data_IF_694974989389
#
_entry.id   IF_694974989389
#
_cell.length_a   1.000
_cell.length_b   1.000
_cell.length_c   1.000
_cell.angle_alpha   90.00
_cell.angle_beta   90.00
_cell.angle_gamma   90.00
#
_symmetry.space_group_name_H-M   'P 1'
#
loop_
_entity.id
_entity.type
_entity.pdbx_description
1 polymer ?
#
# COMPACT_ATOMS: atom_id res chain seq x y z
N UNK A 1 -19.77 36.97 -0.77
CA UNK A 1 -19.92 35.60 -0.39
C UNK A 1 -19.01 35.12 -1.66
N UNK A 2 -17.83 34.34 -1.01
CA UNK A 2 -17.06 33.87 -2.65
C UNK A 2 -17.75 32.59 -1.99
N UNK A 3 -18.66 31.74 -3.13
CA UNK A 3 -17.82 29.92 -3.09
C UNK A 3 -17.05 29.82 -3.46
N UNK A 4 -15.75 29.48 -2.49
CA UNK A 4 -15.08 28.39 -3.12
C UNK A 4 -15.42 27.14 -3.16
N UNK A 5 -15.10 27.20 -4.54
CA UNK A 5 -15.82 25.39 -5.01
C UNK A 5 -15.23 24.20 -4.57
N UNK A 6 -16.00 23.42 -4.13
CA UNK A 6 -15.01 22.31 -2.87
C UNK A 6 -14.02 21.40 -3.67
N UNK A 7 -13.85 21.56 -4.87
CA UNK A 7 -12.70 20.78 -5.13
C UNK A 7 -11.56 21.50 -4.86
N UNK A 8 -11.37 23.20 -5.21
CA UNK A 8 -10.26 23.90 -4.77
C UNK A 8 -9.70 23.81 -3.38
N UNK A 9 -10.24 23.48 -2.51
CA UNK A 9 -9.82 23.03 -1.16
C UNK A 9 -9.03 21.48 -0.96
N UNK A 10 -9.28 20.91 -2.21
CA UNK A 10 -8.87 19.46 -2.38
C UNK A 10 -7.26 19.75 -3.22
N UNK A 11 -7.30 20.08 -3.73
CA UNK A 11 -6.46 20.72 -5.22
C UNK A 11 -5.22 21.13 -4.48
N UNK A 12 -5.66 21.74 -3.26
CA UNK A 12 -4.17 22.70 -3.26
C UNK A 12 -3.20 21.60 -1.57
N UNK A 13 -4.44 20.74 -1.23
CA UNK A 13 -3.93 19.53 -0.23
C UNK A 13 -3.41 18.27 -0.58
N UNK A 14 -3.78 18.01 -1.76
CA UNK A 14 -3.06 17.14 -2.88
C UNK A 14 -2.05 17.50 -4.06
N UNK A 15 -2.21 18.90 -3.91
CA UNK A 15 -1.10 19.30 -4.94
C UNK A 15 0.51 18.66 -4.93
N UNK A 16 0.71 18.17 -3.97
CA UNK A 16 1.79 16.90 -3.22
C UNK A 16 1.83 15.78 -4.27
N UNK A 17 1.16 15.40 -5.06
CA UNK A 17 0.70 14.43 -5.90
C UNK A 17 0.36 15.33 -7.54
N UNK A 18 -0.57 16.13 -7.53
CA UNK A 18 -1.03 16.65 -8.63
C UNK A 18 0.07 17.05 -9.33
N UNK A 19 1.07 17.95 -8.81
CA UNK A 19 2.32 18.41 -9.43
C UNK A 19 2.96 17.70 -10.20
N UNK A 20 3.46 16.40 -9.42
CA UNK A 20 4.09 15.15 -9.91
C UNK A 20 3.64 15.03 -11.01
N UNK A 21 2.40 14.75 -10.88
CA UNK A 21 1.50 14.09 -12.18
C UNK A 21 1.90 15.12 -13.04
N UNK A 22 0.86 16.00 -12.79
CA UNK A 22 1.28 17.63 -14.43
C UNK A 22 2.72 17.38 -14.96
N UNK A 23 3.98 17.24 -13.94
CA UNK A 23 4.84 17.41 -14.82
C UNK A 23 5.05 16.42 -15.39
N UNK A 24 4.35 15.29 -15.52
CA UNK A 24 4.80 13.88 -16.56
C UNK A 24 3.91 14.51 -17.68
N UNK A 25 3.02 15.76 -17.88
CA UNK A 25 2.28 15.75 -18.88
C UNK A 25 1.09 15.23 -19.05
N UNK A 26 1.01 14.74 -17.69
CA UNK A 26 -0.78 14.41 -16.99
C UNK A 26 -1.85 15.60 -16.30
N UNK A 27 -2.84 15.95 -17.08
CA UNK A 27 -3.62 16.78 -15.97
C UNK A 27 -4.74 16.39 -15.55
N UNK A 28 -3.63 16.47 -14.44
CA UNK A 28 -4.21 15.59 -13.03
C UNK A 28 -5.32 16.60 -12.26
N UNK A 29 -6.36 16.22 -11.33
CA UNK A 29 -7.40 16.72 -11.22
C UNK A 29 -8.48 16.18 -10.27
N UNK A 30 -8.62 16.80 -8.97
CA UNK A 30 -9.67 16.41 -8.11
C UNK A 30 -11.10 15.85 -8.68
N UNK A 31 -11.37 14.92 -8.43
CA UNK A 31 -12.60 14.52 -9.34
C UNK A 31 -13.35 14.19 -7.88
N UNK A 32 -14.67 14.21 -7.61
CA UNK A 32 -15.32 13.98 -6.83
C UNK A 32 -16.83 13.32 -7.23
N UNK A 33 -17.13 12.21 -6.91
CA UNK A 33 -18.44 11.26 -7.40
C UNK A 33 -18.75 10.90 -6.04
N UNK A 34 -20.26 11.81 -6.14
CA UNK A 34 -20.95 11.37 -4.68
C UNK A 34 -20.27 11.90 -3.59
N UNK A 35 -19.76 10.40 -2.53
CA UNK A 35 -18.83 10.70 -1.79
C UNK A 35 -17.07 9.81 -1.56
N UNK A 36 -17.25 10.04 -3.04
CA UNK A 36 -16.16 9.18 -3.18
C UNK A 36 -14.90 10.58 -4.47
N UNK A 37 -13.88 10.54 -3.49
CA UNK A 37 -12.65 11.73 -3.89
C UNK A 37 -11.80 11.01 -4.43
N UNK A 38 -11.29 11.14 -5.76
CA UNK A 38 -10.29 10.67 -6.29
C UNK A 38 -9.08 11.30 -6.98
N UNK A 39 -8.45 11.42 -7.30
CA UNK A 39 -7.22 11.60 -8.12
C UNK A 39 -7.47 11.10 -9.72
N UNK A 40 -8.18 12.34 -10.55
CA UNK A 40 -8.17 11.40 -12.15
C UNK A 40 -7.15 12.37 -12.78
N UNK A 41 -6.46 11.47 -13.68
CA UNK A 41 -5.23 11.99 -15.10
C UNK A 41 -6.11 11.28 -16.49
N UNK A 42 -6.20 12.23 -16.68
CA UNK A 42 -6.14 11.21 -18.23
C UNK A 42 -5.04 11.14 -19.20
N UNK A 43 -5.56 9.93 -19.76
CA UNK A 43 -3.85 9.09 -20.82
C UNK A 43 -4.11 9.55 -22.15
N UNK A 44 -3.25 9.03 -22.77
CA UNK A 44 -2.89 9.95 -24.13
C UNK A 44 -3.69 8.64 -24.72
N UNK A 45 -4.07 7.80 -24.35
CA UNK A 45 -4.55 6.27 -25.11
C UNK A 45 -6.28 6.22 -25.15
N UNK A 46 -6.86 7.20 -24.21
CA UNK A 46 -8.04 7.46 -24.07
C UNK A 46 -8.43 6.81 -22.92
N UNK A 47 -7.82 6.12 -22.44
CA UNK A 47 -8.12 6.14 -21.24
C UNK A 47 -8.02 6.67 -19.84
N UNK A 48 -7.91 6.99 -18.45
CA UNK A 48 -7.67 7.15 -17.21
C UNK A 48 -6.85 6.39 -16.48
N UNK A 49 -5.93 7.44 -15.33
CA UNK A 49 -5.73 7.27 -14.20
C UNK A 49 -6.31 7.23 -13.00
N UNK A 50 -7.07 6.66 -12.22
CA UNK A 50 -7.74 7.09 -10.98
C UNK A 50 -6.46 6.68 -9.73
N UNK A 51 -6.11 7.49 -9.14
CA UNK A 51 -5.63 7.36 -7.50
C UNK A 51 -6.63 7.78 -6.03
N UNK A 52 -6.35 6.54 -5.57
CA UNK A 52 -7.33 6.74 -4.14
C UNK A 52 -6.16 6.31 -2.94
N UNK A 53 -7.12 6.48 -1.73
CA UNK A 53 -6.48 6.05 -0.60
C UNK A 53 -7.62 4.97 0.00
N UNK A 54 -6.93 3.46 -0.14
CA UNK A 54 -7.98 2.94 0.19
C UNK A 54 -10.02 3.44 -0.23
N UNK A 55 -9.92 2.78 -1.24
CA UNK A 55 -11.31 3.29 -2.11
C UNK A 55 -11.64 5.12 -2.52
N UNK A 56 -11.09 5.51 -1.37
CA UNK A 56 -11.16 7.19 -1.54
C UNK A 56 -10.59 8.29 -0.90
N UNK A 57 -10.24 9.69 -1.23
CA UNK A 57 -9.13 10.28 -1.11
C UNK A 57 -9.86 10.76 0.37
N UNK A 58 -8.76 11.28 1.69
CA UNK A 58 -9.60 11.51 3.00
C UNK A 58 -9.39 13.29 2.45
N UNK A 59 -10.25 14.10 3.50
CA UNK A 59 -10.25 15.33 3.71
C UNK A 59 -9.14 15.57 3.82
N UNK A 60 -8.26 15.01 4.80
CA UNK A 60 -6.91 15.60 5.16
C UNK A 60 -5.94 14.48 4.42
N UNK A 61 -4.40 15.04 3.87
CA UNK A 61 -4.01 14.22 3.31
C UNK A 61 -2.94 13.64 4.58
N UNK A 62 -2.49 13.83 5.14
CA UNK A 62 -1.87 13.23 6.38
C UNK A 62 -2.36 11.96 7.10
N UNK A 63 -3.76 12.10 6.81
CA UNK A 63 -4.61 10.72 6.98
C UNK A 63 -4.46 9.85 5.85
N UNK A 64 -3.71 9.78 5.06
CA UNK A 64 -3.35 8.86 3.89
C UNK A 64 -2.60 7.90 4.94
N UNK A 65 -2.93 6.87 4.55
CA UNK A 65 -2.00 5.71 4.95
C UNK A 65 -1.79 4.14 3.53
N UNK A 66 -2.53 4.14 2.64
CA UNK A 66 -1.98 3.57 1.94
C UNK A 66 -2.40 4.51 0.40
N UNK A 67 -2.13 4.28 -0.81
CA UNK A 67 -2.37 4.50 -2.55
C UNK A 67 -2.71 3.23 -3.09
N UNK A 68 -3.61 3.56 -3.60
CA UNK A 68 -3.90 2.68 -4.79
C UNK A 68 -3.99 3.45 -6.39
N UNK A 69 -3.90 2.72 -7.16
CA UNK A 69 -3.33 3.45 -8.57
C UNK A 69 -4.36 2.01 -9.69
N UNK A 70 -5.06 2.34 -10.27
CA UNK A 70 -5.80 1.81 -11.21
C UNK A 70 -5.60 2.83 -12.45
N UNK A 71 -5.83 2.18 -13.56
CA UNK A 71 -5.98 2.42 -15.24
C UNK A 71 -7.23 1.95 -15.37
N UNK A 72 -8.86 3.20 -16.20
CA UNK A 72 -10.08 2.80 -16.27
C UNK A 72 -10.05 3.49 -17.23
N UNK A 73 -10.96 2.82 -18.58
CA UNK A 73 -11.66 3.00 -19.67
C UNK A 73 -13.06 3.48 -19.51
N UNK A 74 -13.25 4.47 -19.69
CA UNK A 74 -14.54 4.74 -19.55
C UNK A 74 -15.89 3.97 -20.37
N UNK A 75 -15.35 3.85 -22.06
CA UNK A 75 -16.04 2.94 -22.87
C UNK A 75 -16.14 1.57 -22.48
N UNK A 76 -15.08 1.13 -21.32
CA UNK A 76 -14.77 -0.57 -21.46
C UNK A 76 -14.03 -0.87 -19.63
N UNK A 77 -15.54 -0.71 -18.77
CA UNK A 77 -14.93 -0.90 -17.25
C UNK A 77 -14.36 -2.24 -17.05
N UNK A 78 -14.66 -3.45 -17.96
CA UNK A 78 -14.00 -4.54 -18.14
C UNK A 78 -12.24 -4.04 -18.19
N UNK A 79 -11.70 -3.55 -18.60
CA UNK A 79 -10.19 -2.90 -19.11
C UNK A 79 -9.93 -2.14 -17.90
N UNK A 80 -10.44 -2.46 -16.51
CA UNK A 80 -9.54 -2.04 -15.04
C UNK A 80 -8.43 -2.47 -15.02
N UNK A 81 -7.46 -2.11 -14.88
CA UNK A 81 -5.46 -2.58 -14.31
C UNK A 81 -5.26 -2.28 -13.09
N UNK A 82 -4.99 -2.47 -12.01
CA UNK A 82 -4.39 -1.95 -10.59
C UNK A 82 -2.94 -1.97 -11.07
N UNK A 83 -2.14 -0.42 -10.81
CA UNK A 83 -0.89 -0.30 -11.51
C UNK A 83 -0.33 -0.34 -9.99
N UNK A 84 -0.89 0.06 -8.58
CA UNK A 84 -0.20 0.14 -7.57
C UNK A 84 -0.99 -0.36 -6.56
N UNK A 85 -0.68 -0.89 -5.64
CA UNK A 85 -1.28 -0.57 -4.19
C UNK A 85 -0.60 -1.01 -3.05
N UNK A 86 -0.54 -0.37 -2.35
CA UNK A 86 0.03 -0.14 -0.93
C UNK A 86 -0.43 -0.40 0.40
N UNK A 87 -1.63 -0.77 0.33
CA UNK A 87 -2.97 -1.19 1.59
C UNK A 87 -2.75 -2.43 1.75
N UNK A 88 -3.23 -2.79 2.96
CA UNK A 88 -2.56 -3.87 3.50
C UNK A 88 -2.38 -5.59 3.29
N UNK A 89 -3.83 -5.08 2.01
CA UNK A 89 -3.66 -6.38 1.14
C UNK A 89 -2.89 -6.33 -0.06
N UNK A 90 -2.44 -5.18 -0.35
CA UNK A 90 -1.52 -5.01 -1.62
C UNK A 90 -0.25 -5.72 -1.98
N UNK A 91 0.12 -5.32 -3.53
CA UNK A 91 1.72 -6.01 -3.56
C UNK A 91 2.35 -5.35 -3.26
N UNK A 92 2.26 -3.77 -2.83
CA UNK A 92 3.18 -2.70 -2.32
C UNK A 92 2.66 -2.90 -0.81
N UNK A 93 2.50 -3.47 0.51
CA UNK A 93 1.50 -3.07 1.33
C UNK A 93 2.96 -2.76 2.41
N UNK A 94 4.57 -3.23 1.87
CA UNK A 94 5.10 -2.41 2.92
C UNK A 94 5.91 -1.21 2.47
N UNK A 95 5.06 -0.87 1.40
CA UNK A 95 5.65 0.62 1.09
C UNK A 95 4.74 1.51 1.53
N UNK A 96 3.80 0.96 3.02
CA UNK A 96 3.11 1.98 3.82
C UNK A 96 2.72 3.69 3.70
N UNK A 97 2.03 3.84 1.87
CA UNK A 97 1.63 4.88 0.93
C UNK A 97 2.92 6.18 1.08
N UNK A 98 4.02 5.60 0.87
CA UNK A 98 5.28 6.22 -0.10
C UNK A 98 4.80 6.85 -1.38
N UNK A 99 4.66 7.61 -1.51
CA UNK A 99 4.33 8.43 -3.03
C UNK A 99 5.47 7.94 -4.05
N UNK A 100 7.19 7.83 -3.69
CA UNK A 100 7.73 7.92 -4.36
C UNK A 100 7.36 6.29 -5.52
N UNK A 101 7.35 5.15 -4.82
CA UNK A 101 7.01 4.57 -5.42
C UNK A 101 6.06 4.31 -5.96
N UNK A 102 4.80 4.77 -5.41
CA UNK A 102 3.63 4.96 -6.42
C UNK A 102 4.12 5.28 -7.82
N UNK A 103 5.17 6.77 -7.91
CA UNK A 103 5.01 7.54 -8.86
C UNK A 103 6.11 6.48 -9.79
N UNK A 104 7.06 5.98 -9.46
CA UNK A 104 7.57 4.70 -10.04
C UNK A 104 6.80 3.59 -10.50
N UNK A 105 5.90 2.98 -10.26
CA UNK A 105 5.17 2.56 -10.65
C UNK A 105 4.40 3.43 -11.69
N UNK A 106 3.83 4.04 -11.74
CA UNK A 106 2.99 4.67 -12.56
C UNK A 106 3.99 5.39 -13.58
N UNK A 107 5.65 5.55 -13.70
CA UNK A 107 5.98 5.68 -14.42
C UNK A 107 6.39 4.45 -15.59
N UNK A 108 6.94 3.61 -14.88
CA UNK A 108 7.01 2.08 -15.02
C UNK A 108 5.83 1.79 -16.43
N UNK A 109 4.29 2.12 -15.80
CA UNK A 109 3.52 1.03 -16.72
C UNK A 109 3.32 2.10 -17.85
N UNK A 110 3.50 3.42 -17.77
CA UNK A 110 3.57 3.93 -18.75
C UNK A 110 4.53 4.17 -19.93
N UNK A 111 5.79 4.01 -19.64
CA UNK A 111 6.82 3.09 -20.01
C UNK A 111 6.89 2.09 -20.93
N UNK A 112 6.07 0.89 -20.05
CA UNK A 112 5.53 -0.50 -20.85
C UNK A 112 4.54 -0.28 -22.06
N UNK A 113 3.79 0.80 -21.57
CA UNK A 113 2.45 0.88 -22.66
C UNK A 113 3.40 2.26 -23.75
N UNK A 114 4.40 2.68 -23.98
CA UNK A 114 4.75 3.94 -25.28
C UNK A 114 3.67 4.50 -24.73
N UNK A 115 3.44 5.11 -23.46
CA UNK A 115 2.92 6.20 -23.04
C UNK A 115 2.95 7.61 -22.41
N UNK A 116 4.45 7.54 -22.24
CA UNK A 116 5.17 8.70 -22.06
C UNK A 116 5.57 9.68 -22.94
N UNK A 117 5.61 10.75 -22.76
CA UNK A 117 5.52 11.99 -23.39
C UNK A 117 6.90 11.78 -24.44
N UNK A 118 6.85 12.56 -25.60
CA UNK A 118 7.93 12.41 -26.70
C UNK A 118 9.29 12.80 -25.96
N UNK A 119 8.71 14.26 -25.09
CA UNK A 119 10.17 14.63 -24.76
C UNK A 119 10.65 14.21 -23.19
N UNK A 120 10.27 13.27 -23.11
CA UNK A 120 10.49 12.55 -21.88
C UNK A 120 11.22 11.17 -22.38
N UNK A 121 10.39 10.78 -23.30
CA UNK A 121 11.71 8.79 -23.67
C UNK A 121 12.98 9.95 -24.51
N UNK A 122 13.35 10.74 -24.63
CA UNK A 122 14.70 11.37 -24.69
C UNK A 122 15.57 11.16 -23.47
N UNK A 123 14.89 11.59 -22.57
CA UNK A 123 15.44 11.43 -21.48
C UNK A 123 15.55 9.39 -20.84
N UNK A 124 16.63 9.44 -21.19
CA UNK A 124 17.50 7.30 -20.93
C UNK A 124 17.78 8.07 -19.14
N UNK A 125 17.08 6.65 -18.49
CA UNK A 125 16.94 6.33 -16.99
C UNK A 125 18.63 5.67 -17.07
N UNK A 126 19.64 6.52 -15.98
CA UNK A 126 20.80 6.01 -16.09
C UNK A 126 20.48 5.28 -14.67
N UNK A 127 20.49 3.77 -14.45
CA UNK A 127 20.64 2.69 -13.63
C UNK A 127 21.41 2.74 -12.82
N UNK A 128 21.27 3.64 -11.86
CA UNK A 128 21.88 3.72 -10.12
C UNK A 128 22.16 2.30 -9.65
N UNK A 129 22.67 1.21 -9.79
CA UNK A 129 22.90 -0.18 -8.99
C UNK A 129 23.65 0.27 -7.73
N UNK A 130 22.52 0.47 -6.61
CA UNK A 130 22.62 0.50 -5.11
C UNK A 130 22.89 -0.94 -4.54
N UNK A 131 24.31 -1.17 -4.87
CA UNK A 131 24.97 -2.14 -3.99
C UNK A 131 24.96 -1.74 -2.28
N UNK A 132 23.62 -2.12 -1.43
CA UNK A 132 23.46 -2.60 0.16
C UNK A 132 24.69 -3.64 0.36
N UNK A 133 25.82 -2.95 1.14
CA UNK A 133 26.69 -3.71 1.37
C UNK A 133 25.57 -4.10 3.32
N UNK A 134 25.47 -5.71 3.46
CA UNK A 134 24.43 -6.35 4.21
C UNK A 134 24.81 -5.84 5.74
N UNK A 135 24.28 -4.91 6.02
CA UNK A 135 23.97 -4.47 7.37
C UNK A 135 22.87 -5.93 8.15
N UNK A 136 23.36 -7.30 8.01
CA UNK A 136 22.50 -8.22 8.98
C UNK A 136 22.67 -7.84 10.32
N UNK A 137 21.77 -7.52 10.92
CA UNK A 137 21.35 -6.93 12.36
C UNK A 137 19.98 -6.26 12.61
N UNK A 138 18.90 -6.80 13.51
CA UNK A 138 18.06 -6.61 13.78
C UNK A 138 16.27 -6.60 13.15
N UNK A 139 16.16 -7.37 13.55
CA UNK A 139 14.44 -7.53 13.02
C UNK A 139 13.99 -6.38 13.66
N UNK A 140 14.01 -5.41 12.74
CA UNK A 140 12.91 -3.90 12.41
C UNK A 140 11.46 -4.15 12.06
N UNK A 141 10.67 -4.06 13.53
CA UNK A 141 9.14 -3.86 13.22
C UNK A 141 8.36 -3.46 11.73
N UNK A 142 7.90 -4.26 10.81
CA UNK A 142 7.39 -3.28 9.57
C UNK A 142 6.74 -1.81 10.12
N UNK A 143 7.63 -1.03 9.01
CA UNK A 143 7.37 0.45 9.35
C UNK A 143 6.18 0.80 9.25
N UNK A 144 5.14 0.39 8.72
CA UNK A 144 3.53 0.34 8.92
C UNK A 144 2.91 0.49 9.93
N UNK A 145 3.60 0.47 11.31
CA UNK A 145 3.28 0.31 12.86
C UNK A 145 3.35 1.77 13.26
N UNK A 146 3.18 2.58 12.96
CA UNK A 146 2.61 4.34 13.40
C UNK A 146 1.14 4.05 13.98
N UNK A 147 0.54 3.20 14.84
CA UNK A 147 -0.96 3.27 15.59
C UNK A 147 -0.95 2.62 16.67
N UNK A 148 -0.35 2.83 17.93
CA UNK A 148 -0.72 2.79 19.09
C UNK A 148 0.31 3.20 19.74
N UNK A 149 0.76 4.33 20.36
CA UNK A 149 0.62 5.20 21.35
C UNK A 149 -0.23 5.38 22.81
N UNK A 150 -0.78 4.37 23.10
CA UNK A 150 -1.25 4.35 23.90
C UNK A 150 -0.30 4.93 25.33
N UNK A 151 -0.81 5.66 25.95
CA UNK A 151 -0.47 6.26 27.33
C UNK A 151 -0.13 4.73 28.68
N UNK A 152 1.49 4.42 29.15
CA UNK A 152 1.30 3.24 30.10
C UNK A 152 0.33 3.32 31.05
N UNK A 153 -0.87 2.20 31.20
CA UNK A 153 -1.81 2.69 32.75
C UNK A 153 -0.65 2.99 33.66
N UNK A 154 -1.44 4.02 34.23
CA UNK A 154 -0.54 4.06 35.42
C UNK A 154 -0.62 3.02 36.39
N UNK A 155 0.17 2.54 37.05
CA UNK A 155 0.30 1.75 38.12
C UNK A 155 -0.40 2.60 39.41
N UNK A 156 -1.74 2.58 39.94
CA UNK A 156 -2.41 2.64 41.23
C UNK A 156 -1.83 1.03 41.92
N UNK A 157 -1.06 1.12 42.67
CA UNK A 157 -0.61 0.07 43.63
C UNK A 157 -1.58 0.40 44.73
N UNK A 158 -2.84 -0.98 44.61
CA UNK A 158 -3.75 -0.68 46.18
C UNK A 158 -3.57 -1.64 46.42
N UNK A 159 -3.02 -1.77 47.79
CA UNK A 159 -2.54 -2.60 48.94
C UNK A 159 -3.80 -3.69 49.55
N UNK A 160 -3.24 -4.65 49.84
CA UNK A 160 -4.09 -5.67 50.89
C UNK A 160 -5.38 -6.16 50.46
N UNK A 161 -5.83 -7.66 50.91
CA UNK A 161 -5.22 -8.42 51.52
C UNK A 161 -5.65 -10.09 51.52
N UNK A 162 -5.19 -10.96 51.72
CA UNK A 162 -5.18 -12.46 51.79
C UNK A 162 -6.57 -13.27 51.33
N UNK A 163 -6.50 -14.58 51.34
CA UNK A 163 -6.43 -15.91 51.79
C UNK A 163 -7.38 -17.06 51.10
N UNK A 164 -7.00 -17.63 50.95
CA UNK A 164 -6.42 -19.14 51.18
C UNK A 164 -7.12 -20.30 50.51
N UNK A 165 -6.06 -21.36 50.63
CA UNK A 165 -6.22 -22.68 50.63
C UNK A 165 -5.63 -23.07 48.60
N UNK A 166 -4.72 -24.24 48.24
CA UNK A 166 -4.44 -25.14 48.94
C UNK A 166 -4.90 -26.86 48.31
N UNK A 167 -3.74 -26.99 48.05
CA UNK A 167 -4.00 -28.66 46.96
C UNK A 167 -3.41 -28.74 45.55
N UNK A 168 -1.92 -28.90 45.75
CA UNK A 168 -1.13 -30.03 46.07
C UNK A 168 -1.38 -30.97 45.03
N UNK A 169 -0.44 -31.53 44.23
CA UNK A 169 0.55 -32.33 43.42
C UNK A 169 -0.36 -33.08 42.40
N UNK A 170 0.44 -33.44 40.80
CA UNK A 170 0.99 -34.54 40.62
C UNK A 170 1.12 -34.47 39.24
N UNK A 171 2.35 -34.01 38.75
CA UNK A 171 2.83 -34.87 37.46
C UNK A 171 3.58 -36.15 37.89
N UNK A 172 3.53 -36.79 36.50
CA UNK A 172 3.75 -37.21 35.13
C UNK A 172 3.05 -38.35 34.44
N UNK A 173 3.55 -38.45 33.55
CA UNK A 173 3.72 -39.72 32.46
C UNK A 173 4.06 -39.00 30.59
N UNK A 174 4.84 -39.73 30.32
CA UNK A 174 5.66 -39.54 29.04
C UNK A 174 5.09 -40.76 28.21
N UNK A 175 4.43 -40.82 26.81
CA UNK A 175 4.45 -41.51 26.03
C UNK A 175 5.16 -41.19 24.47
N UNK A 176 6.02 -42.14 24.40
CA UNK A 176 6.55 -41.69 22.91
C UNK A 176 6.37 -42.68 22.14
N UNK A 177 6.05 -42.57 20.76
CA UNK A 177 6.27 -43.81 19.69
C UNK A 177 5.53 -42.83 18.25
N UNK A 178 6.63 -42.77 17.31
CA UNK A 178 7.08 -43.42 16.37
C UNK A 178 6.95 -43.50 15.04
N UNK A 179 7.73 -43.99 13.77
CA UNK A 179 7.57 -42.99 13.03
C UNK A 179 6.82 -43.91 12.00
N UNK A 180 5.68 -44.17 11.23
CA UNK A 180 6.01 -45.23 9.99
C UNK A 180 5.91 -44.13 8.26
N UNK A 181 6.42 -44.22 7.49
CA UNK A 181 7.13 -44.78 6.51
C UNK A 181 6.67 -44.89 5.35
N UNK A 182 6.98 -44.56 4.14
CA UNK A 182 7.45 -45.32 2.55
C UNK A 182 6.07 -44.97 1.96
N UNK A 183 6.34 -44.60 0.26
CA UNK A 183 5.75 -45.57 -0.57
C UNK A 183 5.39 -43.74 -1.62
N UNK A 184 5.49 -43.84 -2.45
CA UNK A 184 5.93 -44.42 -3.70
C UNK A 184 5.99 -43.43 -5.36
N UNK A 185 7.35 -43.39 -5.86
CA UNK A 185 6.59 -43.24 -6.92
C UNK A 185 6.49 -43.39 -8.22
N UNK A 186 5.69 -42.78 -8.78
CA UNK A 186 5.69 -43.15 -11.03
C UNK A 186 4.81 -42.44 -11.18
N UNK A 187 4.90 -41.26 -11.97
CA UNK A 187 5.09 -41.65 -13.53
C UNK A 187 4.46 -41.83 -14.58
N UNK A 188 4.42 -41.36 -16.05
CA UNK A 188 4.00 -41.35 -16.90
C UNK A 188 2.42 -41.30 -17.13
N UNK A 189 1.86 -40.68 -18.57
CA UNK A 189 1.73 -40.25 -19.75
C UNK A 189 0.23 -40.22 -20.64
N UNK A 190 0.33 -38.99 -21.46
CA UNK A 190 -0.60 -39.16 -22.39
C UNK A 190 -1.99 -39.44 -22.26
N UNK A 191 -2.97 -38.81 -22.99
CA UNK A 191 -2.99 -38.79 -24.25
C UNK A 191 -4.26 -37.55 -24.36
#
# INVERSE_FOLDING_TARGET
MHRTTPHLRFETRYDHILTPLRQRGMPAAIEILGALIYIHAPLPDGSHLQITSDGTLPSDPDAVRAWQAYRHHDDNPTVSALIYDSTTDGEHRLECGLRSPLFAAIDAFLAARGLVPTWRSEFRPVAVHVRHQGLTGVLGRPWCSRAANRPPPTTSSSTRLSSTEAGSASSPTRVSVGPAARGLAITTSSR
#
